data_IF_771827257954
#
_entry.id   IF_771827257954
#
_cell.length_a   1.000
_cell.length_b   1.000
_cell.length_c   1.000
_cell.angle_alpha   90.00
_cell.angle_beta   90.00
_cell.angle_gamma   90.00
#
_symmetry.space_group_name_H-M   'P 1'
#
loop_
_entity.id
_entity.type
_entity.pdbx_description
1 polymer ?
#
# COMPACT_ATOMS: atom_id res chain seq x y z
N UNK A 1 33.49 -2.54 21.94
CA UNK A 1 31.96 -3.00 22.28
C UNK A 1 31.06 -2.25 21.25
N UNK A 2 30.93 -2.93 20.49
CA UNK A 2 29.96 -2.97 19.37
C UNK A 2 28.28 -3.06 19.52
N UNK A 3 27.51 -2.38 20.22
CA UNK A 3 25.83 -2.60 20.72
C UNK A 3 25.09 -2.05 19.53
N UNK A 4 24.88 -3.38 19.45
CA UNK A 4 23.66 -3.55 18.31
C UNK A 4 22.32 -2.93 18.58
N UNK A 5 21.59 -2.42 18.05
CA UNK A 5 20.22 -2.19 17.99
C UNK A 5 19.29 -2.75 17.45
N UNK A 6 18.24 -3.62 18.22
CA UNK A 6 17.73 -4.42 17.67
C UNK A 6 16.54 -3.15 17.18
N UNK A 7 16.24 -3.37 15.98
CA UNK A 7 15.00 -2.25 15.52
C UNK A 7 13.76 -3.64 15.29
N UNK A 8 12.94 -3.19 16.64
CA UNK A 8 11.66 -3.92 16.74
C UNK A 8 10.81 -3.69 15.59
N UNK A 9 10.17 -4.29 14.44
CA UNK A 9 9.58 -3.98 13.06
C UNK A 9 8.21 -4.45 13.99
N UNK A 10 7.67 -3.27 14.53
CA UNK A 10 5.91 -3.77 15.34
C UNK A 10 5.52 -4.25 13.84
N UNK A 11 5.03 -5.12 13.95
CA UNK A 11 3.96 -5.80 12.64
C UNK A 11 2.77 -5.30 13.12
N UNK A 12 2.19 -4.31 12.60
CA UNK A 12 0.41 -3.98 12.56
C UNK A 12 -0.40 -5.97 12.46
N UNK A 13 -1.79 -5.53 13.87
CA UNK A 13 -2.07 -7.12 13.30
C UNK A 13 -3.20 -6.25 12.37
N UNK A 14 -3.24 -7.67 12.06
CA UNK A 14 -4.37 -7.82 10.50
C UNK A 14 -5.87 -7.56 10.71
N UNK A 15 -5.92 -7.15 12.11
CA UNK A 15 -7.31 -6.57 12.41
C UNK A 15 -8.04 -5.03 12.11
N UNK A 16 -9.44 -5.70 11.17
CA UNK A 16 -9.86 -4.32 10.49
C UNK A 16 -9.40 -4.23 9.21
N UNK A 17 -10.37 -4.53 8.14
CA UNK A 17 -9.55 -4.27 6.75
C UNK A 17 -9.58 -2.44 6.45
N UNK A 18 -10.41 -2.17 6.98
CA UNK A 18 -10.60 -1.11 7.12
C UNK A 18 -8.90 0.12 7.91
N UNK A 19 -8.15 0.25 7.63
CA UNK A 19 -7.41 1.20 8.38
C UNK A 19 -7.22 2.38 7.65
N UNK A 20 -7.24 3.76 8.54
CA UNK A 20 -7.43 4.74 8.72
C UNK A 20 -6.38 4.94 7.44
N UNK A 21 -6.59 6.00 6.49
CA UNK A 21 -6.13 6.58 5.62
C UNK A 21 -4.60 7.06 6.51
N UNK A 22 -3.34 6.87 6.23
CA UNK A 22 -2.08 7.11 6.17
C UNK A 22 -2.74 9.16 6.30
N UNK A 23 -3.05 9.47 7.68
CA UNK A 23 -2.72 11.04 7.72
C UNK A 23 -2.60 12.02 6.89
N UNK A 24 -2.96 12.64 6.20
CA UNK A 24 -2.77 13.22 4.66
C UNK A 24 -2.64 12.91 3.76
N UNK A 25 -2.81 11.78 3.40
CA UNK A 25 -2.77 11.42 1.76
C UNK A 25 -4.13 11.31 0.83
N UNK A 26 -3.27 11.94 -0.75
CA UNK A 26 -4.00 12.31 -1.40
C UNK A 26 -4.42 11.89 -2.27
N UNK A 27 -5.08 12.05 -3.55
CA UNK A 27 -4.96 11.65 -4.76
C UNK A 27 -3.83 12.20 -5.34
N UNK A 28 -2.63 11.60 -6.02
CA UNK A 28 -1.92 12.08 -7.23
C UNK A 28 -2.19 12.87 -8.17
N UNK A 29 -3.30 12.21 -8.45
CA UNK A 29 -3.91 12.99 -9.88
C UNK A 29 -4.76 13.95 -10.00
N UNK A 30 -5.21 14.21 -8.75
CA UNK A 30 -6.41 15.26 -8.55
C UNK A 30 -6.48 16.27 -7.72
N UNK A 31 -5.07 15.45 -6.86
CA UNK A 31 -5.34 16.41 -5.36
C UNK A 31 -6.34 16.22 -4.10
N UNK A 32 -7.28 15.62 -4.29
CA UNK A 32 -8.57 15.12 -3.57
C UNK A 32 -7.99 14.78 -2.22
N UNK A 33 -8.51 14.23 -1.57
CA UNK A 33 -8.16 13.92 -0.31
C UNK A 33 -9.91 12.82 -0.07
N UNK A 34 -10.70 12.67 -0.62
CA UNK A 34 -11.86 11.82 -0.82
C UNK A 34 -11.15 10.22 -1.34
N UNK A 35 -10.35 9.55 -0.28
CA UNK A 35 -9.33 8.43 -1.32
C UNK A 35 -10.45 6.90 0.15
N UNK A 36 -10.04 6.14 -0.50
CA UNK A 36 -10.03 5.07 -0.18
C UNK A 36 -8.06 4.66 0.16
N UNK A 37 -7.58 4.12 1.30
CA UNK A 37 -6.44 3.47 1.11
C UNK A 37 -6.66 2.60 1.83
N UNK A 38 -5.74 1.90 1.49
CA UNK A 38 -5.39 -0.07 1.81
C UNK A 38 -4.08 -0.62 1.77
N UNK A 39 -3.96 -1.01 3.09
CA UNK A 39 -2.57 -2.29 3.44
C UNK A 39 -2.72 -2.70 2.79
N UNK A 40 -1.59 -3.75 1.78
CA UNK A 40 -2.16 -5.12 2.02
C UNK A 40 -0.75 -5.99 1.64
N UNK A 41 -1.10 -7.24 1.43
CA UNK A 41 -0.16 -7.90 0.59
C UNK A 41 -0.38 -8.60 -0.68
N UNK A 42 -0.09 -8.75 -1.51
CA UNK A 42 -0.29 -9.61 -2.98
C UNK A 42 0.08 -11.00 -2.69
N UNK A 43 -0.29 -11.98 -3.96
CA UNK A 43 0.11 -13.24 -3.47
C UNK A 43 1.14 -13.64 -3.62
N UNK A 44 2.38 -12.66 -4.09
CA UNK A 44 4.04 -12.96 -3.86
C UNK A 44 4.38 -12.92 -2.89
N UNK A 45 3.43 -11.95 -1.82
CA UNK A 45 3.55 -11.52 -0.25
C UNK A 45 4.29 -10.19 -0.23
N UNK A 46 4.50 -9.75 -1.71
CA UNK A 46 4.88 -8.02 -1.92
C UNK A 46 4.38 -7.35 -1.23
N UNK A 47 4.34 -6.18 0.21
CA UNK A 47 3.22 -5.66 0.70
C UNK A 47 2.93 -4.58 0.01
N UNK A 48 1.74 -4.00 -0.33
CA UNK A 48 1.90 -2.83 -0.56
C UNK A 48 0.36 -1.62 -0.48
N UNK A 49 0.45 -0.62 -0.95
CA UNK A 49 -0.26 0.44 -0.29
C UNK A 49 -1.55 0.83 -1.86
N UNK A 50 -2.54 0.56 -1.80
CA UNK A 50 -3.37 0.67 -2.65
C UNK A 50 -4.07 1.99 -2.28
N UNK A 51 -4.42 2.90 -3.79
CA UNK A 51 -5.61 4.03 -3.52
C UNK A 51 -6.08 4.11 -4.08
N UNK A 52 -7.43 4.49 -3.88
CA UNK A 52 -8.31 4.35 -5.06
C UNK A 52 -8.96 6.22 -4.79
N UNK A 53 -9.08 7.13 -5.75
CA UNK A 53 -9.75 8.44 -5.46
C UNK A 53 -11.50 8.24 -6.28
N UNK A 54 -11.79 8.91 -5.17
CA UNK A 54 -13.81 8.47 -5.10
C UNK A 54 -14.05 9.99 -6.02
N UNK A 55 -13.07 11.04 -6.57
CA UNK A 55 -13.70 12.27 -7.44
C UNK A 55 -13.30 11.96 -8.57
N UNK A 56 -11.63 11.72 -9.32
CA UNK A 56 -11.50 11.56 -10.19
C UNK A 56 -11.48 9.83 -11.27
N UNK A 57 -11.83 8.81 -9.60
CA UNK A 57 -11.85 7.53 -10.01
C UNK A 57 -10.49 6.95 -10.52
N UNK A 58 -9.17 7.62 -10.02
CA UNK A 58 -7.81 7.08 -10.37
C UNK A 58 -7.42 6.27 -9.68
N UNK A 59 -6.58 5.10 -9.65
CA UNK A 59 -6.49 4.18 -8.60
C UNK A 59 -4.82 3.91 -9.17
N UNK A 60 -4.00 4.05 -8.01
CA UNK A 60 -2.56 3.60 -7.93
C UNK A 60 -2.29 2.95 -6.98
N UNK A 61 -1.16 2.44 -7.10
CA UNK A 61 -0.51 1.15 -5.63
C UNK A 61 0.84 1.89 -5.59
N UNK A 62 1.37 1.05 -4.84
CA UNK A 62 2.93 2.08 -4.23
C UNK A 62 3.86 0.93 -3.27
N UNK A 63 4.80 0.72 -3.48
CA UNK A 63 5.31 -0.59 -2.59
C UNK A 63 6.41 0.47 -1.76
N UNK A 64 6.35 0.95 -0.80
CA UNK A 64 7.43 1.50 0.51
C UNK A 64 7.51 2.85 0.20
N UNK A 65 5.97 3.63 -0.38
CA UNK A 65 6.19 4.75 -1.23
C UNK A 65 6.67 5.39 -2.47
N UNK A 66 7.36 3.81 -3.45
CA UNK A 66 7.52 4.02 -4.71
C UNK A 66 6.00 2.83 -5.65
N UNK A 67 5.27 4.29 -6.47
CA UNK A 67 4.62 3.58 -7.05
C UNK A 67 5.13 2.50 -8.08
N UNK A 68 4.04 1.39 -8.40
CA UNK A 68 3.95 0.40 -9.30
C UNK A 68 3.23 0.43 -10.68
N UNK A 69 3.79 0.57 -11.46
CA UNK A 69 2.66 0.22 -12.80
C UNK A 69 1.67 -1.08 -12.21
N UNK A 70 0.32 -0.84 -12.81
CA UNK A 70 -0.55 -2.00 -12.56
C UNK A 70 -0.45 -3.20 -13.12
N UNK A 71 0.23 -2.98 -14.56
CA UNK A 71 1.10 -4.51 -14.52
C UNK A 71 1.98 -4.97 -13.84
N UNK A 72 2.88 -4.66 -13.18
CA UNK A 72 3.63 -5.06 -12.18
C UNK A 72 3.02 -6.18 -11.29
N UNK A 73 1.78 -5.18 -10.76
CA UNK A 73 0.61 -6.17 -9.65
C UNK A 73 0.21 -7.04 -10.34
N UNK A 74 -0.27 -6.82 -11.28
CA UNK A 74 -0.95 -7.83 -12.03
C UNK A 74 -0.03 -9.10 -12.73
N UNK A 75 1.44 -8.90 -12.83
CA UNK A 75 2.04 -10.08 -12.45
C UNK A 75 2.75 -10.42 -11.49
N UNK A 76 2.58 -10.09 -10.42
CA UNK A 76 3.13 -10.22 -8.83
C UNK A 76 1.44 -11.28 -8.19
N UNK A 77 0.37 -11.27 -8.54
CA UNK A 77 -0.64 -11.40 -8.29
C UNK A 77 -1.31 -12.68 -9.33
N UNK A 78 -0.50 -13.20 -10.04
CA UNK A 78 -1.06 -14.31 -10.51
C UNK A 78 -0.46 -15.52 -10.44
N UNK A 79 -1.47 -16.41 -9.86
CA UNK A 79 -1.59 -17.67 -9.52
C UNK A 79 -0.04 -18.08 -10.61
N UNK A 80 0.85 -19.21 -10.17
CA UNK A 80 1.54 -20.51 -10.66
C UNK A 80 0.88 -21.21 -10.55
N UNK A 81 -0.12 -22.08 -11.96
CA UNK A 81 -0.05 -23.49 -11.21
C UNK A 81 1.10 -24.59 -11.60
#
# INVERSE_FOLDING_TARGET
MARSTTVTRTAIPLGSLTQRPAQGASCTECGSVRITHLSMNLTDGTPVDFTSCHVCAHKSWSHHGVELAVTDVLQRTRKVC
#
